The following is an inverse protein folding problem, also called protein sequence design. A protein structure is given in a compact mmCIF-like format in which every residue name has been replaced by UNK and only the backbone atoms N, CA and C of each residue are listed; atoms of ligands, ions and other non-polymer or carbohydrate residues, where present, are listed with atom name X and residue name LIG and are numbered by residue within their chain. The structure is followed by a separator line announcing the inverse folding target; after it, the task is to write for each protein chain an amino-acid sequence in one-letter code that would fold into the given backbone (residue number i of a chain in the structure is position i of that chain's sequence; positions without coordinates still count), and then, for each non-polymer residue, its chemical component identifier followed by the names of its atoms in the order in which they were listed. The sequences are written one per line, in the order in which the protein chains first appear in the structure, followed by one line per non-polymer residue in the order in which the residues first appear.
data_IF_258916778254
#
_entry.id   IF_258916778254
#
_cell.length_a   1.000
_cell.length_b   1.000
_cell.length_c   1.000
_cell.angle_alpha   90.00
_cell.angle_beta   90.00
_cell.angle_gamma   90.00
#
_symmetry.space_group_name_H-M   'P 1'
#
loop_
_entity.id
_entity.type
_entity.pdbx_description
1 polymer ?
#
# COMPACT_ATOMS: atom_id res chain seq x y z
N UNK A 1 26.92 -12.18 18.94
CA UNK A 1 26.01 -12.38 17.55
C UNK A 1 24.92 -11.88 17.13
N UNK A 2 24.32 -11.19 18.35
CA UNK A 2 22.42 -10.35 18.27
C UNK A 2 23.24 -9.33 17.61
N UNK A 3 24.06 -8.25 18.30
CA UNK A 3 24.14 -7.40 18.54
C UNK A 3 24.78 -6.91 16.70
N UNK A 4 25.75 -7.92 16.22
CA UNK A 4 26.14 -7.62 14.65
C UNK A 4 24.94 -7.88 13.87
N UNK A 5 24.29 -8.57 14.27
CA UNK A 5 22.75 -9.44 13.02
C UNK A 5 21.79 -7.68 13.38
N UNK A 6 21.86 -7.69 14.57
CA UNK A 6 20.78 -6.27 14.77
C UNK A 6 21.56 -4.90 13.60
N UNK A 7 22.97 -4.69 13.88
CA UNK A 7 22.98 -3.78 12.93
C UNK A 7 23.25 -4.27 11.33
N UNK A 8 23.08 -5.38 11.13
CA UNK A 8 23.70 -5.71 9.35
C UNK A 8 22.32 -5.61 9.29
N UNK A 9 21.27 -5.98 10.01
CA UNK A 9 19.93 -5.81 9.50
C UNK A 9 19.54 -4.17 9.31
N UNK A 10 19.68 -3.47 10.25
CA UNK A 10 19.98 -1.99 10.19
C UNK A 10 20.22 -1.49 8.77
N UNK A 11 21.77 -2.07 8.80
CA UNK A 11 22.52 -1.13 7.26
C UNK A 11 21.71 -1.71 6.34
N UNK A 12 21.56 -2.83 6.04
CA UNK A 12 20.53 -3.43 5.13
C UNK A 12 18.93 -2.55 4.76
N UNK A 13 18.41 -2.91 6.09
CA UNK A 13 17.25 -1.49 5.34
C UNK A 13 17.41 -0.66 5.51
N UNK A 14 18.66 0.44 6.16
CA UNK A 14 18.58 2.22 5.47
C UNK A 14 18.99 1.78 3.60
N UNK A 15 20.10 0.97 3.28
CA UNK A 15 20.51 1.15 2.37
C UNK A 15 18.99 0.62 1.04
N UNK A 16 18.31 -0.22 1.71
CA UNK A 16 17.00 -0.49 0.72
C UNK A 16 16.22 0.78 0.31
N UNK A 17 15.86 1.81 1.57
CA UNK A 17 15.44 2.81 1.73
C UNK A 17 16.11 3.77 0.82
N UNK A 18 17.63 3.85 1.15
CA UNK A 18 18.54 4.77 0.26
C UNK A 18 18.67 4.85 -1.32
N UNK A 19 18.28 3.02 -1.67
CA UNK A 19 17.90 2.06 -2.91
C UNK A 19 16.92 3.24 -3.86
N UNK A 20 15.56 3.18 -2.73
CA UNK A 20 14.37 3.73 -3.33
C UNK A 20 14.08 5.07 -3.54
N UNK A 21 14.82 5.69 -2.42
CA UNK A 21 15.50 7.43 -2.82
C UNK A 21 16.02 7.68 -4.07
N UNK A 22 17.18 7.05 -4.20
CA UNK A 22 18.10 7.29 -4.91
C UNK A 22 17.38 6.92 -6.61
N UNK A 23 16.73 5.67 -6.39
CA UNK A 23 16.42 5.66 -8.23
C UNK A 23 14.75 6.01 -8.34
N UNK A 24 14.00 6.81 -7.34
CA UNK A 24 13.00 7.75 -7.19
C UNK A 24 13.15 9.21 -8.21
N UNK A 25 14.66 9.27 -7.38
CA UNK A 25 15.04 10.82 -7.91
C UNK A 25 15.50 11.09 -9.08
N UNK A 26 16.35 9.75 -9.70
CA UNK A 26 16.51 9.33 -10.66
C UNK A 26 15.96 9.72 -11.87
N UNK A 27 14.84 8.72 -11.24
CA UNK A 27 13.76 8.74 -12.18
C UNK A 27 13.03 10.04 -12.28
N UNK A 28 12.79 11.17 -11.20
CA UNK A 28 12.39 12.30 -11.57
C UNK A 28 13.10 13.16 -12.62
N UNK A 29 14.60 13.01 -12.02
CA UNK A 29 15.52 13.77 -12.72
C UNK A 29 15.77 13.51 -14.64
N UNK A 30 15.00 12.56 -14.50
CA UNK A 30 15.72 11.47 -16.11
C UNK A 30 13.78 11.60 -17.10
N UNK A 31 13.34 11.71 -16.31
CA UNK A 31 11.61 11.54 -17.00
C UNK A 31 10.65 12.42 -16.29
N UNK A 32 10.58 13.15 -15.12
CA UNK A 32 9.77 13.89 -14.74
C UNK A 32 8.91 13.51 -14.04
N UNK A 33 9.85 12.18 -13.60
CA UNK A 33 8.19 11.32 -13.11
C UNK A 33 8.26 10.66 -11.72
N UNK A 34 7.49 10.51 -11.06
CA UNK A 34 8.13 9.21 -9.46
C UNK A 34 7.40 8.35 -8.98
N UNK A 35 7.73 7.31 -9.08
CA UNK A 35 7.22 5.88 -9.34
C UNK A 35 6.38 6.00 -7.58
N UNK A 36 7.17 6.33 -6.45
CA UNK A 36 7.03 6.30 -4.76
C UNK A 36 6.08 7.38 -4.52
N UNK A 37 5.48 7.56 -4.81
CA UNK A 37 4.49 9.08 -4.10
C UNK A 37 3.06 8.03 -3.43
N UNK A 38 2.67 9.17 -2.63
CA UNK A 38 1.63 9.21 -1.56
C UNK A 38 0.26 8.52 -2.26
N UNK A 39 0.40 9.14 -3.57
CA UNK A 39 -1.22 9.12 -4.35
C UNK A 39 -0.93 7.45 -5.01
N UNK A 40 0.52 7.03 -5.39
CA UNK A 40 0.85 5.89 -6.15
C UNK A 40 0.80 4.91 -5.20
N UNK A 41 0.91 5.12 -3.76
CA UNK A 41 1.00 4.52 -2.58
C UNK A 41 -0.67 4.01 -2.31
N UNK A 42 -1.65 4.75 -2.36
CA UNK A 42 -3.15 4.85 -1.96
C UNK A 42 -3.95 3.95 -3.24
N UNK A 43 -3.46 4.30 -4.17
CA UNK A 43 -3.60 3.47 -5.75
C UNK A 43 -3.10 2.24 -5.10
N UNK A 44 -2.16 1.25 -5.11
CA UNK A 44 -1.97 0.18 -4.98
C UNK A 44 -2.46 -0.69 -4.05
N UNK A 45 -2.45 0.31 -2.42
CA UNK A 45 -3.38 -0.36 -1.48
C UNK A 45 -4.82 -0.68 -1.65
N UNK A 46 -5.52 0.15 -2.78
CA UNK A 46 -6.46 0.30 -3.35
C UNK A 46 -6.89 -0.86 -3.52
N UNK A 47 -5.88 -1.22 -4.93
CA UNK A 47 -5.81 -2.15 -5.77
C UNK A 47 -5.89 -3.90 -5.14
N UNK A 48 -4.80 -3.78 -4.19
CA UNK A 48 -4.59 -5.08 -3.48
C UNK A 48 -5.15 -5.31 -2.74
N UNK A 49 -6.06 -4.22 -2.14
CA UNK A 49 -6.99 -4.52 -0.92
C UNK A 49 -8.53 -5.10 -2.03
N UNK A 50 -9.01 -4.68 -3.22
CA UNK A 50 -10.04 -5.07 -3.94
C UNK A 50 -9.93 -6.07 -4.36
N UNK A 51 -8.52 -6.60 -4.57
CA UNK A 51 -8.26 -8.57 -4.91
C UNK A 51 -8.15 -8.91 -3.66
N UNK A 52 -7.79 -8.82 -2.74
CA UNK A 52 -7.85 -9.36 -1.51
C UNK A 52 -9.56 -9.93 -0.86
N UNK A 53 -10.09 -8.67 -0.87
CA UNK A 53 -11.50 -8.39 -0.51
C UNK A 53 -12.83 -9.27 -1.59
N UNK A 54 -12.30 -9.24 -2.46
CA UNK A 54 -12.82 -10.02 -3.64
C UNK A 54 -12.36 -10.98 -3.70
N UNK A 55 -11.28 -11.63 -3.13
CA UNK A 55 -10.59 -13.23 -3.34
C UNK A 55 -11.60 -13.84 -2.12
N UNK A 56 -11.75 -13.05 -0.95
CA UNK A 56 -12.12 -13.81 0.21
C UNK A 56 -13.53 -13.60 0.51
N UNK A 57 -14.08 -12.93 -0.45
CA UNK A 57 -15.89 -13.14 -0.53
C UNK A 57 -16.14 -13.88 -1.59
N UNK A 58 -15.53 -14.46 -2.77
CA UNK A 58 -15.45 -15.41 -3.35
C UNK A 58 -15.14 -17.17 -3.18
N UNK A 59 -14.44 -17.15 -2.30
CA UNK A 59 -13.55 -18.62 -1.20
C UNK A 59 -15.31 -18.50 -0.11
N UNK A 60 -15.73 -17.12 0.06
CA UNK A 60 -16.80 -17.16 1.11
C UNK A 60 -18.40 -18.17 0.36
N UNK A 61 -18.39 -17.43 -0.91
CA UNK A 61 -19.29 -17.30 -1.64
C UNK A 61 -19.52 -19.22 -2.25
N UNK A 62 -18.04 -19.38 -2.83
CA UNK A 62 -18.30 -21.30 -2.66
C UNK A 62 -18.61 -21.84 -1.33
N UNK A 63 -17.88 -21.90 -0.58
CA UNK A 63 -18.24 -22.50 0.62
C UNK A 63 -19.67 -22.55 1.33
N UNK A 64 -20.24 -21.46 1.07
CA UNK A 64 -21.74 -21.21 1.07
C UNK A 64 -22.90 -21.84 -0.34
N UNK A 65 -22.39 -22.06 -1.36
CA UNK A 65 -23.30 -22.51 -2.19
C UNK A 65 -23.72 -20.96 -3.06
N UNK A 66 -23.24 -20.03 -2.85
CA UNK A 66 -23.51 -18.87 -3.00
C UNK A 66 -23.13 -18.08 -4.46
N UNK A 67 -23.37 -16.67 -4.85
CA UNK A 67 -22.61 -16.42 -6.09
C UNK A 67 -21.65 -15.40 -6.18
N UNK A 68 -20.31 -16.10 -7.08
CA UNK A 68 -19.43 -15.53 -6.65
C UNK A 68 -18.95 -14.54 -7.50
N UNK A 69 -20.09 -14.37 -8.29
CA UNK A 69 -19.72 -12.84 -9.22
C UNK A 69 -19.59 -11.35 -8.73
N UNK A 70 -19.82 -11.45 -7.21
CA UNK A 70 -19.69 -10.09 -6.68
C UNK A 70 -18.21 -9.88 -6.51
N UNK A 71 -17.84 -10.98 -5.82
CA UNK A 71 -15.97 -11.50 -5.24
C UNK A 71 -15.04 -11.00 -6.96
N UNK A 72 -16.10 -11.62 -7.93
CA UNK A 72 -14.60 -11.95 -9.01
C UNK A 72 -15.27 -10.74 -9.65
N UNK A 73 -15.72 -9.75 -9.50
CA UNK A 73 -16.08 -8.25 -10.07
C UNK A 73 -14.81 -7.11 -9.26
N UNK A 74 -15.35 -7.26 -7.55
CA UNK A 74 -14.45 -6.97 -6.84
C UNK A 74 -13.10 -6.76 -7.66
N UNK A 75 -12.20 -7.49 -7.71
CA UNK A 75 -11.09 -9.12 -8.22
C UNK A 75 -10.98 -7.93 -9.56
N UNK A 76 -11.98 -7.87 -10.35
CA UNK A 76 -11.37 -7.26 -11.86
C UNK A 76 -11.08 -5.93 -11.75
N UNK A 77 -11.71 -4.97 -10.81
CA UNK A 77 -11.96 -3.79 -10.97
C UNK A 77 -10.69 -3.28 -9.83
N UNK A 78 -9.63 -4.39 -9.31
CA UNK A 78 -8.60 -3.77 -8.30
C UNK A 78 -7.85 -4.53 -9.41
N UNK A 79 -7.50 -5.70 -10.45
CA UNK A 79 -7.17 -5.66 -11.56
C UNK A 79 -6.99 -4.45 -12.31
N UNK A 80 -7.92 -4.06 -12.96
CA UNK A 80 -7.90 -2.41 -13.62
C UNK A 80 -7.13 -1.40 -13.29
N UNK A 81 -7.52 -1.45 -11.48
CA UNK A 81 -6.58 -0.08 -11.53
C UNK A 81 -5.22 -0.57 -11.25
N UNK A 82 -4.68 -1.56 -10.80
CA UNK A 82 -3.54 -1.96 -11.00
C UNK A 82 -2.87 -1.84 -12.59
N UNK A 83 -3.48 -2.17 -13.34
CA UNK A 83 -3.02 -2.28 -14.77
C UNK A 83 -3.06 -0.56 -15.66
N UNK A 84 -3.98 0.10 -15.04
CA UNK A 84 -4.34 1.49 -15.27
C UNK A 84 -2.77 2.32 -14.54
N UNK A 85 -2.32 2.30 -13.49
CA UNK A 85 -1.18 2.20 -12.91
C UNK A 85 -0.15 2.20 -13.74
N UNK A 86 -0.10 0.45 -13.57
CA UNK A 86 1.25 0.16 -14.75
C UNK A 86 1.45 0.53 -16.03
N UNK A 87 0.28 1.48 -16.84
CA UNK A 87 0.59 1.77 -18.24
C UNK A 87 0.60 3.40 -17.79
N UNK A 88 0.56 4.13 -16.79
CA UNK A 88 1.22 5.36 -16.32
C UNK A 88 2.41 4.87 -16.46
N UNK A 89 3.13 4.47 -15.70
CA UNK A 89 4.46 4.10 -15.41
C UNK A 89 5.06 3.84 -16.64
N UNK A 90 4.84 2.83 -17.77
CA UNK A 90 5.29 2.76 -19.00
C UNK A 90 5.11 4.16 -20.25
N UNK A 91 3.77 5.12 -19.57
CA UNK A 91 3.77 6.35 -20.70
C UNK A 91 4.11 7.15 -20.14
N UNK A 92 4.85 7.13 -19.01
CA UNK A 92 5.40 8.22 -17.93
C UNK A 92 7.65 7.75 -18.52
N UNK A 93 7.72 6.79 -18.84
CA UNK A 93 9.78 6.28 -19.01
C UNK A 93 9.06 5.53 -19.98
N UNK A 94 10.84 4.52 -20.08
CA UNK A 94 11.05 3.59 -20.77
C UNK A 94 10.17 2.60 -20.57
N UNK A 95 10.21 1.43 -21.50
CA UNK A 95 9.86 -0.09 -21.30
C UNK A 95 10.70 -0.76 -20.34
N UNK A 96 12.22 -0.56 -19.80
CA UNK A 96 12.57 -0.95 -18.76
C UNK A 96 12.66 -0.07 -17.62
N UNK A 97 12.68 1.11 -17.20
CA UNK A 97 12.06 1.16 -16.01
C UNK A 97 10.29 1.49 -15.69
N UNK A 98 9.64 1.43 -16.32
CA UNK A 98 8.10 0.94 -16.65
C UNK A 98 7.53 0.03 -16.32
N UNK A 99 8.35 -0.80 -16.64
CA UNK A 99 8.57 -2.65 -16.36
C UNK A 99 9.34 -2.58 -14.65
N UNK A 100 10.29 -2.56 -14.76
CA UNK A 100 11.12 -2.64 -13.82
C UNK A 100 10.63 -1.85 -12.10
N UNK A 101 10.48 -0.27 -12.06
CA UNK A 101 9.77 0.40 -11.21
C UNK A 101 8.36 -0.48 -11.20
N UNK A 102 7.41 -0.72 -12.24
CA UNK A 102 6.27 -0.77 -11.79
C UNK A 102 5.87 -2.32 -10.89
N UNK A 103 7.30 -3.58 -10.92
CA UNK A 103 7.54 -4.65 -10.14
C UNK A 103 7.39 -4.13 -9.13
N UNK A 104 8.67 -3.71 -9.05
CA UNK A 104 9.70 -3.29 -7.18
C UNK A 104 7.94 -2.32 -6.39
N UNK A 105 7.52 -0.95 -7.06
CA UNK A 105 6.37 -0.28 -6.96
C UNK A 105 5.37 -1.22 -6.25
N UNK A 106 4.74 -1.81 -7.22
CA UNK A 106 3.64 -3.03 -6.80
C UNK A 106 4.04 -3.31 -5.46
N UNK A 107 5.32 -4.35 -5.55
CA UNK A 107 5.55 -5.46 -4.41
C UNK A 107 5.82 -4.61 -2.94
N UNK A 108 6.51 -3.52 -3.18
CA UNK A 108 6.77 -2.47 -2.08
C UNK A 108 5.62 -1.98 -1.23
N UNK A 109 4.79 -1.51 -2.01
CA UNK A 109 3.76 -1.05 -1.31
C UNK A 109 2.63 -1.84 -1.76
N UNK A 110 2.40 -2.92 -2.06
CA UNK A 110 1.26 -4.36 -1.34
C UNK A 110 1.99 -4.61 -0.10
N UNK A 111 3.21 -4.37 0.67
CA UNK A 111 3.86 -5.32 1.61
C UNK A 111 3.48 -4.34 2.48
N UNK A 112 3.98 -2.54 2.26
CA UNK A 112 3.51 -1.53 3.47
C UNK A 112 2.07 -0.94 3.42
N UNK A 113 1.16 -1.33 2.38
CA UNK A 113 -0.62 -1.43 2.26
C UNK A 113 -0.67 -2.35 3.23
N UNK A 114 -0.48 -3.92 3.45
CA UNK A 114 -0.74 -4.91 4.48
C UNK A 114 -0.44 -4.02 5.94
N UNK A 115 0.35 -3.98 6.22
CA UNK A 115 0.94 -3.46 7.59
C UNK A 115 0.73 -1.91 7.80
N UNK A 116 0.13 -1.08 6.77
CA UNK A 116 -0.10 0.10 6.91
C UNK A 116 -2.29 0.20 7.47
N UNK A 117 -2.44 -0.84 6.84
CA UNK A 117 -3.73 -0.95 7.36
C UNK A 117 -4.31 -1.61 9.28
N UNK A 118 -3.26 -2.59 9.34
CA UNK A 118 -3.04 -2.81 10.48
C UNK A 118 -2.50 -1.88 11.43
N UNK A 119 -1.48 -1.27 10.82
CA UNK A 119 -1.18 -0.04 12.05
C UNK A 119 -2.24 1.33 11.97
N UNK A 120 -3.08 1.25 11.08
CA UNK A 120 -4.84 2.34 10.79
C UNK A 120 -5.53 1.65 11.89
N UNK A 121 -5.69 0.11 11.85
CA UNK A 121 -6.97 -0.44 12.46
C UNK A 121 -6.85 -0.15 14.02
N UNK A 122 -5.38 -0.22 14.27
CA UNK A 122 -4.70 0.08 15.93
C UNK A 122 -5.11 1.66 16.19
N UNK A 123 -4.51 2.01 15.25
CA UNK A 123 -4.72 3.60 15.67
C UNK A 123 -5.74 4.25 15.71
N UNK A 124 -6.86 4.15 15.00
CA UNK A 124 -8.34 4.30 15.03
C UNK A 124 -9.19 3.39 15.92
N UNK A 125 -8.50 2.01 16.74
CA UNK A 125 -8.95 1.52 17.58
C UNK A 125 -8.65 2.22 19.26
N UNK A 126 -7.23 2.72 19.54
CA UNK A 126 -6.73 3.24 20.62
C UNK A 126 -7.33 4.77 20.42
N UNK A 127 -7.60 5.42 19.24
CA UNK A 127 -8.07 6.91 19.35
C UNK A 127 -9.18 6.92 19.72
N UNK A 128 -10.31 5.59 19.59
CA UNK A 128 -11.66 5.78 20.03
C UNK A 128 -11.69 4.96 21.69
N UNK A 129 -10.75 4.47 21.97
CA UNK A 129 -10.59 4.39 23.50
C UNK A 129 -10.30 5.52 24.33
N UNK A 130 -9.30 6.32 23.52
CA UNK A 130 -9.23 7.76 24.46
C UNK A 130 -9.93 8.93 24.35
N UNK A 131 -11.13 8.52 23.47
CA UNK A 131 -12.16 9.39 23.34
C UNK A 131 -13.16 9.24 24.50
N UNK A 132 -13.20 7.99 24.83
CA UNK A 132 -13.85 7.44 25.84
C UNK A 132 -13.22 7.32 27.15
N UNK A 133 -12.18 7.46 26.81
CA UNK A 133 -11.70 8.24 28.35
C UNK A 133 -11.48 9.62 28.89
N UNK A 134 -11.70 10.44 27.75
CA UNK A 134 -11.64 11.93 27.91
C UNK A 134 -12.98 12.67 28.70
N UNK A 135 -12.77 13.21 29.82
CA UNK A 135 -13.16 13.84 30.72
C UNK A 135 -13.36 14.97 29.60
N UNK A 136 -15.17 15.39 29.50
CA UNK A 136 -15.96 16.31 28.81
C UNK A 136 -15.84 17.51 29.82
N UNK A 137 -14.87 18.65 29.65
CA UNK A 137 -15.02 19.68 29.99
C UNK A 137 -15.72 20.67 29.05
N UNK A 138 -17.14 20.78 30.06
CA UNK A 138 -17.72 21.81 29.60
C UNK A 138 -17.24 23.35 29.82
N UNK A 139 -16.87 24.07 29.09
CA UNK A 139 -16.76 25.89 29.02
C UNK A 139 -17.89 25.66 29.25
N UNK A 140 -18.17 26.50 30.26
CA UNK A 140 -19.07 27.13 30.10
C UNK A 140 -19.00 28.85 30.73
N UNK A 141 -18.93 29.51 29.29
CA UNK A 141 -18.81 30.90 28.82
C UNK A 141 -19.78 31.81 29.79
N UNK A 142 -18.97 32.34 30.76
CA UNK A 142 -19.94 33.35 31.94
C UNK A 142 -20.08 34.30 30.98
#
# INVERSE_FOLDING_TARGET
MIVLQTLGGLAAFIGVLWAFLAFNNHCAEKFEYQFFTKLSFIIVGIAVGLLWIGNEWRLNSIAENGDILNGTILMIIGVCIGLFLIIQNFRATNFLYGFGGSIVQISVFSILAYFGVIILILGVFLSVIASLGAKRVHVVNQ
#
